data_IF_458418675934
#
_entry.id   IF_458418675934
#
_cell.length_a   1.000
_cell.length_b   1.000
_cell.length_c   1.000
_cell.angle_alpha   90.00
_cell.angle_beta   90.00
_cell.angle_gamma   90.00
#
_symmetry.space_group_name_H-M   'P 1'
#
loop_
_entity.id
_entity.type
_entity.pdbx_description
1 polymer ?
#
# COMPACT_ATOMS: atom_id res chain seq x y z
N UNK A 1 -12.98 -21.96 -2.46
CA UNK A 1 -11.55 -21.43 -2.45
C UNK A 1 -12.08 -20.28 -1.95
N UNK A 2 -10.83 -19.99 -0.78
CA UNK A 2 -10.60 -18.80 -0.27
C UNK A 2 -9.36 -17.78 -1.61
N UNK A 3 -9.96 -16.95 -1.40
CA UNK A 3 -9.78 -15.92 -2.96
C UNK A 3 -8.35 -15.65 -1.90
N UNK A 4 -6.81 -15.93 -2.03
CA UNK A 4 -5.69 -15.83 -1.47
C UNK A 4 -4.72 -15.03 -2.50
N UNK A 5 -4.09 -13.80 -2.18
CA UNK A 5 -3.29 -12.69 -2.67
C UNK A 5 -3.80 -12.76 -4.46
N UNK A 6 -5.01 -12.25 -4.38
CA UNK A 6 -5.14 -11.93 -5.81
C UNK A 6 -6.36 -10.33 -5.68
N UNK A 7 -6.24 -10.05 -7.35
CA UNK A 7 -7.04 -8.79 -7.31
C UNK A 7 -8.04 -8.59 -8.54
N UNK A 8 -9.15 -8.79 -8.47
CA UNK A 8 -10.08 -8.97 -9.90
C UNK A 8 -10.58 -7.62 -9.80
N UNK A 9 -10.91 -7.28 -11.23
CA UNK A 9 -12.06 -6.08 -12.10
C UNK A 9 -12.92 -6.41 -11.83
N UNK A 10 -13.95 -5.64 -11.64
CA UNK A 10 -15.33 -5.68 -11.90
C UNK A 10 -16.19 -4.50 -12.95
N UNK A 11 -17.45 -4.95 -13.36
CA UNK A 11 -17.88 -4.02 -14.15
C UNK A 11 -19.32 -3.96 -14.21
N UNK A 12 -20.38 -3.18 -13.27
CA UNK A 12 -21.56 -3.12 -13.39
C UNK A 12 -22.31 -2.87 -15.06
N UNK A 13 -22.75 -4.16 -15.59
CA UNK A 13 -23.49 -4.31 -16.92
C UNK A 13 -24.37 -2.82 -16.91
N UNK A 14 -24.10 -1.99 -18.07
CA UNK A 14 -25.24 -1.28 -18.07
C UNK A 14 -24.80 0.33 -17.51
N UNK A 15 -23.76 0.25 -16.82
CA UNK A 15 -23.81 1.61 -16.05
C UNK A 15 -22.17 2.36 -16.45
N UNK A 16 -21.84 3.23 -15.85
CA UNK A 16 -20.51 4.23 -16.59
C UNK A 16 -20.09 3.59 -15.13
N UNK A 17 -20.08 2.42 -13.79
CA UNK A 17 -19.18 2.04 -12.67
C UNK A 17 -18.59 0.92 -12.75
N UNK A 18 -17.33 0.80 -12.34
CA UNK A 18 -15.89 0.04 -12.05
C UNK A 18 -16.38 -0.28 -10.85
N UNK A 19 -15.37 -1.47 -10.35
CA UNK A 19 -14.96 -1.83 -9.42
C UNK A 19 -13.54 -2.64 -9.56
N UNK A 20 -12.77 -2.36 -8.28
CA UNK A 20 -11.52 -3.49 -8.12
C UNK A 20 -11.44 -4.11 -6.69
N UNK A 21 -11.72 -5.55 -6.45
CA UNK A 21 -11.49 -6.05 -5.24
C UNK A 21 -10.19 -6.82 -4.82
N UNK A 22 -9.44 -6.51 -3.98
CA UNK A 22 -8.40 -7.24 -3.64
C UNK A 22 -8.03 -8.09 -2.11
N UNK A 23 -7.79 -9.00 -2.10
CA UNK A 23 -7.08 -10.12 -0.80
C UNK A 23 -5.89 -10.21 -0.83
N UNK A 24 -5.12 -9.89 0.56
CA UNK A 24 -4.13 -10.28 0.80
C UNK A 24 -3.74 -11.31 1.95
N UNK A 25 -3.43 -12.30 1.87
CA UNK A 25 -3.05 -13.43 2.59
C UNK A 25 -1.43 -14.04 2.91
N UNK A 26 -1.21 -14.74 2.21
CA UNK A 26 0.12 -14.60 2.28
C UNK A 26 1.16 -14.02 1.98
N UNK A 27 1.19 -12.81 1.15
CA UNK A 27 1.58 -11.83 1.11
C UNK A 27 1.88 -10.89 2.23
N UNK A 28 0.78 -10.62 2.64
CA UNK A 28 0.75 -10.06 4.09
C UNK A 28 0.99 -10.35 5.17
N UNK A 29 0.73 -11.70 5.28
CA UNK A 29 2.18 -12.44 6.25
C UNK A 29 2.99 -12.15 6.50
N UNK A 30 4.16 -12.79 4.85
CA UNK A 30 5.38 -12.38 4.30
C UNK A 30 5.52 -11.14 5.00
N UNK A 31 5.06 -10.08 4.68
CA UNK A 31 5.33 -8.52 4.91
C UNK A 31 5.22 -8.34 6.78
N UNK A 32 4.92 -9.32 7.14
CA UNK A 32 4.41 -9.02 8.54
C UNK A 32 5.15 -9.59 9.50
N UNK A 33 5.08 -10.71 9.55
CA UNK A 33 5.95 -12.06 9.99
C UNK A 33 6.92 -11.82 10.86
N UNK A 34 8.21 -11.09 10.53
CA UNK A 34 9.37 -10.57 11.00
C UNK A 34 9.36 -9.10 11.43
N UNK A 35 7.90 -8.40 11.48
CA UNK A 35 7.79 -7.17 12.44
C UNK A 35 7.05 -7.23 13.67
N UNK A 36 7.54 -6.80 14.49
CA UNK A 36 7.06 -6.77 15.99
C UNK A 36 6.23 -5.65 15.90
N UNK A 37 4.94 -5.70 14.73
CA UNK A 37 3.89 -4.65 15.14
C UNK A 37 3.06 -4.86 15.66
N UNK A 38 2.36 -4.16 16.71
CA UNK A 38 0.90 -4.59 17.23
C UNK A 38 -0.17 -4.55 16.58
N UNK A 39 -0.95 -5.16 17.15
CA UNK A 39 -2.34 -5.50 16.29
C UNK A 39 -2.43 -4.45 15.65
N UNK A 40 -3.25 -3.18 16.29
CA UNK A 40 -4.05 -2.33 15.60
C UNK A 40 -3.06 -1.65 14.58
N UNK A 41 -1.44 -1.27 14.28
CA UNK A 41 -0.71 -0.96 13.52
C UNK A 41 -0.29 -1.82 12.33
N UNK A 42 -0.34 -3.46 12.87
CA UNK A 42 -0.66 -4.40 11.57
C UNK A 42 -1.56 -3.96 10.81
N UNK A 43 -2.55 -4.16 11.40
CA UNK A 43 -4.28 -4.15 10.48
C UNK A 43 -3.79 -2.93 9.71
N UNK A 44 -3.79 -1.61 10.51
CA UNK A 44 -3.59 -0.28 9.39
C UNK A 44 -2.80 -0.70 8.73
N UNK A 45 -1.82 -1.28 8.43
CA UNK A 45 -0.59 -1.82 7.70
C UNK A 45 -1.57 -2.37 6.56
N UNK A 46 -2.13 -3.47 6.94
CA UNK A 46 -2.47 -3.84 5.86
C UNK A 46 -3.95 -3.54 5.43
N UNK A 47 -4.40 -2.51 5.46
CA UNK A 47 -5.49 -1.24 4.84
C UNK A 47 -4.51 -0.72 3.87
N UNK A 48 -2.94 -0.23 4.32
CA UNK A 48 -2.65 0.29 3.57
C UNK A 48 -1.77 -0.67 2.16
N UNK A 49 -1.32 -1.64 2.54
CA UNK A 49 -1.06 -2.71 1.55
C UNK A 49 -2.22 -2.94 0.54
N UNK A 50 -3.54 -2.98 0.91
CA UNK A 50 -4.66 -3.42 0.10
C UNK A 50 -4.88 -2.13 -0.72
N UNK A 51 -5.05 -0.68 -0.35
CA UNK A 51 -5.36 0.33 -0.50
C UNK A 51 -4.06 0.38 -1.99
N UNK A 52 -3.35 -0.30 -1.23
CA UNK A 52 -1.86 0.05 -2.72
C UNK A 52 -1.77 -0.53 -4.46
N UNK A 53 -2.47 -1.63 -3.36
CA UNK A 53 -2.83 -3.01 -4.40
C UNK A 53 -3.93 -2.66 -5.63
N UNK A 54 -5.04 -2.10 -4.81
CA UNK A 54 -6.49 -1.53 -5.85
C UNK A 54 -6.08 -0.18 -6.35
N UNK A 55 -5.41 0.69 -6.15
CA UNK A 55 -4.69 1.65 -6.89
C UNK A 55 -3.76 1.27 -7.91
N UNK A 56 -2.67 0.40 -7.81
CA UNK A 56 -1.59 -0.41 -8.95
C UNK A 56 -2.88 -0.71 -9.76
N UNK A 57 -3.90 -1.25 -9.51
CA UNK A 57 -4.47 -1.32 -10.64
C UNK A 57 -5.23 -0.76 -11.49
N UNK A 58 -4.92 0.81 -11.63
CA UNK A 58 -5.18 1.47 -11.95
C UNK A 58 -4.11 1.82 -12.85
N UNK A 59 -2.62 1.46 -12.81
CA UNK A 59 -1.68 1.97 -13.64
C UNK A 59 -1.44 1.18 -14.87
N UNK A 60 -1.70 2.01 -16.36
CA UNK A 60 -2.01 1.71 -17.66
C UNK A 60 -0.17 1.42 -17.96
N UNK A 61 0.80 2.03 -17.33
CA UNK A 61 2.44 1.74 -17.61
C UNK A 61 2.92 1.05 -16.54
N UNK A 62 3.74 0.41 -17.25
CA UNK A 62 5.20 0.12 -15.95
C UNK A 62 5.51 1.29 -15.03
N UNK A 63 5.26 1.29 -14.25
CA UNK A 63 5.88 2.41 -12.88
C UNK A 63 4.97 1.54 -11.31
N UNK A 64 5.20 2.38 -10.60
CA UNK A 64 5.05 2.19 -8.96
C UNK A 64 4.21 3.03 -8.81
N UNK A 65 2.98 2.71 -7.85
CA UNK A 65 2.47 3.37 -7.00
C UNK A 65 2.44 3.36 -5.66
N UNK A 66 2.39 4.63 -4.99
CA UNK A 66 3.04 4.01 -3.41
C UNK A 66 2.04 5.36 -3.09
N UNK A 67 1.25 4.70 -1.79
CA UNK A 67 0.55 5.24 -0.58
C UNK A 67 0.92 5.20 0.76
N UNK A 68 1.50 6.74 0.81
CA UNK A 68 2.27 6.73 2.16
C UNK A 68 1.67 8.16 3.02
N UNK A 69 1.59 7.87 4.17
CA UNK A 69 1.38 8.84 5.13
C UNK A 69 2.57 9.38 6.30
N UNK A 70 2.84 10.49 6.46
CA UNK A 70 3.32 10.66 7.27
C UNK A 70 2.99 11.70 8.20
N UNK A 71 3.05 11.94 9.90
CA UNK A 71 2.61 12.38 10.94
C UNK A 71 3.59 12.53 12.34
N UNK A 72 2.81 13.11 12.89
CA UNK A 72 3.55 13.66 14.22
C UNK A 72 3.02 12.86 15.83
N UNK A 73 2.57 11.54 14.94
CA UNK A 73 1.84 10.49 16.35
C UNK A 73 3.07 9.25 16.50
N UNK A 74 2.57 8.51 17.35
CA UNK A 74 2.89 7.23 17.43
C UNK A 74 3.36 6.39 16.31
N UNK A 75 3.17 6.67 15.02
CA UNK A 75 3.43 5.93 13.66
C UNK A 75 3.91 7.08 13.03
N UNK A 76 5.24 7.57 12.62
CA UNK A 76 6.07 8.49 12.26
C UNK A 76 5.76 8.43 10.38
N UNK A 77 5.48 7.26 9.82
CA UNK A 77 5.37 6.84 9.02
C UNK A 77 4.53 5.20 8.29
N UNK A 78 3.79 5.06 7.22
CA UNK A 78 3.28 4.21 6.55
C UNK A 78 3.06 4.22 5.45
N UNK A 79 3.96 3.55 4.78
CA UNK A 79 3.81 3.28 2.80
C UNK A 79 4.32 1.83 2.52
N UNK A 80 3.25 1.94 1.53
CA UNK A 80 2.44 0.71 0.56
C UNK A 80 3.23 0.97 -1.04
N UNK A 81 3.62 0.25 -1.40
CA UNK A 81 3.88 0.57 -2.54
C UNK A 81 3.47 -0.95 -3.97
N UNK A 82 3.03 -0.51 -4.79
CA UNK A 82 2.42 -2.00 -5.89
C UNK A 82 2.77 -1.20 -7.05
N UNK A 83 3.58 -2.37 -7.99
CA UNK A 83 3.67 -2.10 -9.04
C UNK A 83 2.69 -3.10 -10.32
N UNK A 84 2.84 -2.30 -11.67
CA UNK A 84 2.19 -2.95 -12.15
C UNK A 84 1.60 -4.27 -12.60
N UNK A 85 2.75 -5.08 -11.84
CA UNK A 85 2.34 -7.31 -11.76
C UNK A 85 1.79 -6.96 -11.05
N UNK A 86 1.51 -6.38 -9.54
CA UNK A 86 0.56 -6.41 -8.50
C UNK A 86 1.89 -6.98 -7.37
N UNK A 87 2.82 -6.48 -7.08
CA UNK A 87 4.05 -7.21 -6.29
C UNK A 87 4.29 -5.63 -5.65
N UNK A 88 3.62 -6.02 -4.35
CA UNK A 88 3.85 -5.69 -3.20
C UNK A 88 4.72 -5.09 -2.05
N UNK A 89 5.16 -4.18 -1.69
CA UNK A 89 5.77 -3.89 -0.33
C UNK A 89 5.71 -2.73 0.84
N UNK A 90 5.88 -3.35 1.45
CA UNK A 90 5.64 -1.83 2.46
C UNK A 90 5.98 -1.59 3.84
N UNK A 91 6.24 -0.39 4.88
CA UNK A 91 7.03 -0.64 6.15
C UNK A 91 6.41 0.63 7.13
N UNK A 92 6.45 -0.10 7.92
CA UNK A 92 6.09 1.05 9.10
C UNK A 92 7.14 1.81 9.98
N UNK A 93 7.32 2.77 10.24
CA UNK A 93 7.77 3.76 11.04
C UNK A 93 7.65 4.16 12.57
N UNK A 94 7.56 4.06 13.29
CA UNK A 94 7.64 4.92 14.76
C UNK A 94 8.05 4.46 16.00
N UNK A 95 7.18 4.91 17.10
CA UNK A 95 8.26 4.88 18.54
C UNK A 95 6.43 3.93 18.95
N UNK A 96 6.63 2.88 18.48
CA UNK A 96 5.42 1.81 19.01
C UNK A 96 5.63 1.23 20.52
N UNK A 97 6.90 0.88 20.62
CA UNK A 97 7.19 0.16 22.13
C UNK A 97 7.19 0.82 23.28
N UNK A 98 7.18 2.17 23.49
CA UNK A 98 7.35 3.08 24.48
C UNK A 98 5.54 3.19 24.86
N UNK A 99 4.50 2.75 24.45
CA UNK A 99 3.40 3.65 23.83
C UNK A 99 2.51 2.14 24.14
N UNK A 100 1.92 1.62 25.06
CA UNK A 100 0.72 0.30 25.59
C UNK A 100 0.08 0.64 24.38
N UNK A 101 0.15 0.90 22.93
CA UNK A 101 -1.14 0.84 22.09
C UNK A 101 -2.09 0.12 21.96
N UNK A 102 -2.13 -1.46 23.04
CA UNK A 102 -2.74 -2.56 22.63
C UNK A 102 -3.63 -2.32 24.21
N UNK A 103 -3.49 -1.43 24.99
CA UNK A 103 -4.41 -1.24 26.10
C UNK A 103 -5.33 -0.37 25.86
N UNK A 104 -4.99 0.88 24.97
CA UNK A 104 -5.80 2.30 24.98
C UNK A 104 -6.86 1.75 23.70
N UNK A 105 -8.24 1.55 23.76
CA UNK A 105 -9.67 1.51 23.27
C UNK A 105 -10.11 2.64 22.69
N UNK A 106 -9.50 3.65 23.08
CA UNK A 106 -9.58 4.94 22.43
C UNK A 106 -8.19 5.18 20.80
N UNK A 107 -7.69 4.12 20.80
CA UNK A 107 -6.69 4.64 19.58
C UNK A 107 -7.29 3.70 18.16
N UNK A 108 -8.33 4.09 17.55
CA UNK A 108 -9.51 3.25 16.67
C UNK A 108 -9.39 4.51 15.63
N UNK A 109 -8.96 5.50 15.43
CA UNK A 109 -8.55 6.15 14.81
C UNK A 109 -7.36 6.27 13.35
N UNK A 110 -7.52 6.66 12.09
CA UNK A 110 -5.97 7.23 11.64
C UNK A 110 -5.34 8.29 12.75
N UNK A 111 -6.03 9.14 12.50
CA UNK A 111 -5.64 10.49 13.34
C UNK A 111 -5.02 10.16 14.94
N UNK A 112 -5.45 9.18 15.62
CA UNK A 112 -4.44 8.88 16.72
C UNK A 112 -3.32 8.50 16.49
N UNK A 113 -3.12 7.38 15.46
CA UNK A 113 -1.94 6.38 15.16
C UNK A 113 -0.48 7.80 14.31
N UNK A 114 -1.55 8.27 13.32
CA UNK A 114 -0.68 8.95 12.69
C UNK A 114 -0.56 10.22 13.57
N UNK A 115 -1.22 10.96 14.29
CA UNK A 115 -1.44 12.57 14.57
C UNK A 115 -1.77 13.25 13.17
N UNK A 116 -1.25 14.65 13.29
CA UNK A 116 -1.17 15.77 12.50
C UNK A 116 0.03 14.94 11.45
N UNK A 117 -1.02 15.60 9.71
CA UNK A 117 0.11 14.63 9.10
C UNK A 117 -0.72 14.88 7.57
N UNK A 118 0.13 14.24 6.80
CA UNK A 118 -0.37 13.96 4.99
C UNK A 118 -0.31 12.70 4.88
N UNK A 119 -1.38 12.67 3.81
CA UNK A 119 -1.55 11.14 3.03
C UNK A 119 -0.64 11.71 1.53
N UNK A 120 -0.19 10.94 0.90
CA UNK A 120 0.86 11.22 -0.10
C UNK A 120 0.30 9.90 -1.11
N UNK A 121 -0.14 10.10 -2.22
CA UNK A 121 -0.13 8.87 -3.48
C UNK A 121 0.44 9.95 -4.36
N UNK A 122 1.29 9.06 -5.17
CA UNK A 122 2.94 9.11 -5.71
C UNK A 122 2.68 7.96 -7.34
N UNK A 123 2.26 8.07 -8.16
CA UNK A 123 2.54 7.35 -9.45
C UNK A 123 3.89 7.52 -10.08
N UNK A 124 4.79 6.94 -10.30
CA UNK A 124 6.33 6.99 -10.73
C UNK A 124 6.28 5.84 -11.40
N UNK A 125 5.83 6.42 -12.80
CA UNK A 125 6.17 6.01 -14.37
C UNK A 125 7.55 5.09 -15.03
N UNK A 126 7.84 4.25 -15.39
CA UNK A 126 9.41 3.83 -15.83
C UNK A 126 9.69 4.99 -16.62
N UNK A 127 9.27 5.28 -17.30
CA UNK A 127 9.56 6.78 -18.11
C UNK A 127 8.60 7.82 -18.19
N UNK A 128 8.94 8.92 -17.90
CA UNK A 128 7.74 9.97 -18.14
C UNK A 128 8.28 11.06 -16.56
N UNK A 129 7.07 12.03 -16.26
CA UNK A 129 7.44 12.44 -14.90
C UNK A 129 6.24 11.94 -13.45
N UNK A 130 6.60 12.28 -12.55
CA UNK A 130 6.32 11.57 -11.48
C UNK A 130 5.04 12.31 -10.98
N UNK A 131 4.00 11.83 -10.59
CA UNK A 131 2.87 12.46 -10.19
C UNK A 131 2.85 12.17 -8.79
N UNK A 132 2.62 13.24 -7.74
CA UNK A 132 2.23 13.33 -6.61
C UNK A 132 1.15 14.31 -6.30
N UNK A 133 -0.26 13.31 -5.68
CA UNK A 133 -1.63 14.40 -5.04
C UNK A 133 -1.25 13.91 -3.27
N UNK A 134 -1.09 15.13 -2.39
CA UNK A 134 -1.08 15.40 -1.32
C UNK A 134 -2.31 15.75 -0.31
N UNK A 135 -3.16 15.42 0.41
CA UNK A 135 -3.96 15.53 1.08
C UNK A 135 -3.97 15.34 2.54
N UNK A 136 -4.64 16.07 3.61
CA UNK A 136 -4.31 16.43 5.22
C UNK A 136 -4.64 14.92 5.98
N UNK A 137 -4.31 14.44 6.74
CA UNK A 137 -5.02 13.44 7.47
C UNK A 137 -5.85 14.05 8.66
N UNK A 138 -6.93 14.53 8.38
CA UNK A 138 -8.16 15.22 9.14
C UNK A 138 -9.14 14.04 8.89
N UNK A 139 -9.12 12.72 8.25
CA UNK A 139 -10.36 12.34 8.63
C UNK A 139 -9.96 10.81 9.10
N UNK A 140 -11.26 10.37 10.02
CA UNK A 140 -11.00 9.14 10.87
C UNK A 140 -10.08 8.28 10.07
N UNK A 141 -10.61 7.71 9.21
CA UNK A 141 -10.11 6.13 8.04
C UNK A 141 -9.55 6.71 6.97
N UNK A 142 -8.36 5.74 6.32
CA UNK A 142 -7.59 5.47 5.08
C UNK A 142 -8.50 5.94 3.89
N UNK A 143 -9.48 4.96 3.99
CA UNK A 143 -10.54 4.95 3.03
C UNK A 143 -11.06 6.11 2.87
N UNK A 144 -11.62 7.22 3.54
CA UNK A 144 -12.18 8.33 3.64
C UNK A 144 -11.07 9.39 3.14
N UNK A 145 -9.45 9.25 3.44
CA UNK A 145 -8.41 9.95 2.96
C UNK A 145 -8.67 10.06 1.63
N UNK A 146 -8.69 8.67 0.81
CA UNK A 146 -8.18 8.34 -0.22
C UNK A 146 -9.28 8.92 -1.01
N UNK A 147 -10.58 8.55 -0.75
CA UNK A 147 -11.70 9.44 -1.36
C UNK A 147 -11.88 10.67 -1.86
N UNK A 148 -11.05 10.93 -0.64
CA UNK A 148 -10.97 12.76 -0.30
C UNK A 148 -9.87 12.87 -1.85
N UNK A 149 -8.93 12.26 -1.85
CA UNK A 149 -7.99 12.69 -2.86
C UNK A 149 -8.42 12.49 -4.00
N UNK A 150 -9.13 11.26 -4.57
CA UNK A 150 -9.61 11.22 -5.64
C UNK A 150 -10.62 12.17 -6.22
N UNK A 151 -11.62 12.77 -4.99
CA UNK A 151 -12.84 13.91 -5.54
C UNK A 151 -11.71 15.16 -5.54
N UNK A 152 -10.47 15.58 -5.07
CA UNK A 152 -9.46 16.87 -5.09
C UNK A 152 -8.82 16.54 -6.36
N UNK A 153 -8.43 15.51 -6.70
CA UNK A 153 -6.83 15.47 -7.43
C UNK A 153 -7.39 14.85 -9.11
N UNK A 154 -8.58 13.95 -8.99
CA UNK A 154 -9.26 13.31 -10.12
C UNK A 154 -10.58 13.65 -10.49
N UNK A 155 -11.06 14.32 -9.41
CA UNK A 155 -12.45 14.37 -10.04
C UNK A 155 -13.22 13.30 -10.28
N UNK A 156 -13.21 12.06 -9.85
CA UNK A 156 -13.54 10.65 -10.07
C UNK A 156 -14.36 10.08 -8.83
N UNK A 157 -15.85 10.49 -8.48
CA UNK A 157 -16.22 9.13 -7.70
C UNK A 157 -15.71 8.24 -7.33
N UNK A 158 -15.32 7.65 -5.89
CA UNK A 158 -15.01 6.80 -5.43
C UNK A 158 -15.24 6.60 -4.26
N UNK A 159 -15.77 5.15 -4.11
CA UNK A 159 -15.76 5.10 -2.83
C UNK A 159 -15.19 3.49 -2.48
N UNK A 160 -14.61 3.56 -1.26
CA UNK A 160 -13.42 2.39 -1.02
C UNK A 160 -13.59 1.94 0.34
N UNK A 161 -13.83 0.66 0.57
CA UNK A 161 -13.74 -0.36 1.61
C UNK A 161 -12.39 -1.44 2.18
N UNK A 162 -12.33 -0.33 3.03
CA UNK A 162 -10.54 -1.77 3.54
C UNK A 162 -11.05 -2.09 5.21
N UNK A 163 -10.45 -3.53 5.54
CA UNK A 163 -10.44 -4.14 6.13
C UNK A 163 -9.19 -5.01 6.37
N UNK A 164 -9.03 -5.11 7.44
CA UNK A 164 -7.62 -5.76 7.98
C UNK A 164 -8.21 -7.05 9.06
N UNK A 165 -7.27 -7.96 9.09
CA UNK A 165 -7.22 -9.03 10.80
C UNK A 165 -5.93 -9.07 10.70
N UNK A 166 -5.57 -10.28 11.76
CA UNK A 166 -4.38 -10.93 12.38
C UNK A 166 -3.63 -11.63 10.95
N UNK A 167 -4.77 -12.26 9.77
CA UNK A 167 -4.20 -13.12 9.05
C UNK A 167 -4.42 -12.48 7.43
N UNK A 168 -5.30 -11.34 6.82
CA UNK A 168 -6.01 -11.29 5.68
C UNK A 168 -6.00 -9.44 5.56
N UNK A 169 -5.54 -8.89 5.04
CA UNK A 169 -6.25 -7.39 4.21
C UNK A 169 -6.68 -7.63 3.18
N UNK A 170 -7.82 -6.86 3.07
CA UNK A 170 -8.74 -6.57 1.67
C UNK A 170 -8.97 -5.11 1.81
N UNK A 171 -9.36 -4.97 0.38
CA UNK A 171 -10.01 -3.55 -0.47
C UNK A 171 -11.09 -4.22 -1.23
N UNK A 172 -12.21 -3.31 -1.11
CA UNK A 172 -13.05 -2.92 -2.82
C UNK A 172 -12.88 -1.70 -2.76
N UNK A 173 -13.15 -1.39 -3.77
CA UNK A 173 -12.76 -0.26 -4.63
C UNK A 173 -14.15 0.09 -5.75
N UNK A 174 -14.90 1.14 -5.76
CA UNK A 174 -16.04 1.31 -7.21
C UNK A 174 -15.42 3.00 -7.53
N UNK A 175 -15.74 2.97 -8.62
CA UNK A 175 -15.63 4.26 -9.13
C UNK A 175 -16.17 4.94 -10.36
N UNK A 176 -16.81 5.65 -10.30
CA UNK A 176 -17.49 6.27 -11.20
C UNK A 176 -16.61 6.72 -12.49
N UNK A 177 -16.78 6.27 -13.75
CA UNK A 177 -16.11 6.55 -14.88
C UNK A 177 -16.14 7.73 -15.92
N UNK A 178 -15.32 8.67 -16.14
CA UNK A 178 -16.21 9.72 -16.75
C UNK A 178 -17.19 9.47 -18.04
N UNK A 179 -18.05 10.55 -17.59
CA UNK A 179 -19.36 10.23 -18.43
C UNK A 179 -18.92 10.55 -19.79
N UNK A 180 -19.53 9.81 -20.91
CA UNK A 180 -19.31 10.05 -22.40
C UNK A 180 -21.24 11.07 -22.63
N UNK A 181 -21.98 10.93 -21.43
CA UNK A 181 -23.15 11.82 -21.46
C UNK A 181 -23.34 11.90 -19.78
N UNK A 182 -23.82 12.89 -19.26
CA UNK A 182 -24.49 13.20 -17.87
C UNK A 182 -25.76 12.93 -18.10
N UNK A 183 -26.06 12.06 -17.29
CA UNK A 183 -27.54 11.59 -16.77
C UNK A 183 -28.16 11.41 -15.64
N UNK A 184 -28.98 11.86 -14.99
CA UNK A 184 -29.83 12.00 -14.22
C UNK A 184 -29.66 10.25 -14.01
N UNK A 185 -29.70 9.05 -14.83
CA UNK A 185 -29.25 7.42 -14.00
C UNK A 185 -28.15 7.82 -13.40
N UNK A 186 -27.19 8.51 -13.92
CA UNK A 186 -25.85 7.77 -13.14
C UNK A 186 -25.19 7.89 -11.91
N UNK A 187 -26.31 9.12 -11.55
CA UNK A 187 -26.42 9.94 -10.11
C UNK A 187 -27.40 8.28 -9.18
N UNK A 188 -28.35 8.15 -9.81
CA UNK A 188 -29.01 6.94 -9.28
C UNK A 188 -28.10 5.68 -9.00
N UNK A 189 -27.54 5.18 -10.22
CA UNK A 189 -26.69 4.62 -9.86
C UNK A 189 -25.70 4.21 -9.19
N UNK A 190 -25.39 5.59 -9.14
CA UNK A 190 -23.64 5.65 -8.00
C UNK A 190 -24.41 5.60 -6.60
N UNK A 191 -25.29 6.42 -6.24
CA UNK A 191 -26.44 6.50 -4.85
C UNK A 191 -26.68 5.10 -4.48
N UNK A 192 -27.16 4.30 -5.42
CA UNK A 192 -27.20 2.90 -5.58
C UNK A 192 -26.13 1.87 -4.97
N UNK A 193 -25.05 1.71 -5.43
CA UNK A 193 -23.92 1.05 -5.80
C UNK A 193 -23.01 1.67 -4.14
N UNK A 194 -23.13 2.60 -3.83
CA UNK A 194 -22.65 2.96 -3.20
C UNK A 194 -23.31 2.60 -1.62
N UNK A 195 -24.52 3.02 -1.68
CA UNK A 195 -25.68 2.85 -0.10
C UNK A 195 -25.14 1.11 0.01
N UNK A 196 -25.31 0.01 -0.99
CA UNK A 196 -24.80 -1.44 -0.67
C UNK A 196 -23.77 -1.61 -0.17
N UNK A 197 -22.29 -0.81 -1.08
CA UNK A 197 -21.29 -1.46 -0.55
C UNK A 197 -20.72 -0.82 0.60
N UNK A 198 -21.56 0.52 1.36
CA UNK A 198 -21.83 0.45 2.85
C UNK A 198 -21.92 -0.52 3.63
N UNK A 199 -22.78 -1.41 3.47
CA UNK A 199 -23.47 -2.62 4.34
C UNK A 199 -22.12 -3.18 4.34
N UNK A 200 -21.29 -3.84 3.78
CA UNK A 200 -20.13 -4.53 3.95
C UNK A 200 -19.51 -4.28 5.19
N UNK A 201 -19.65 -5.39 5.93
CA UNK A 201 -19.13 -5.59 7.23
C UNK A 201 -17.25 -5.78 7.06
N UNK A 202 -16.46 -5.22 8.12
CA UNK A 202 -14.87 -6.08 8.27
C UNK A 202 -14.54 -7.24 7.98
N UNK A 203 -15.80 -7.77 9.16
CA UNK A 203 -15.35 -8.90 9.16
C UNK A 203 -15.55 -9.93 7.71
N UNK A 204 -16.85 -9.29 7.03
CA UNK A 204 -17.19 -10.35 6.24
C UNK A 204 -16.15 -9.87 4.87
N UNK A 205 -15.49 -9.05 4.52
CA UNK A 205 -14.17 -8.27 3.86
C UNK A 205 -13.17 -9.48 4.30
N UNK A 206 -12.80 -9.63 5.41
CA UNK A 206 -11.38 -10.85 5.71
C UNK A 206 -12.16 -11.89 5.82
N UNK A 207 -13.21 -12.25 5.67
CA UNK A 207 -13.79 -14.29 5.71
C UNK A 207 -14.22 -14.44 4.43
N UNK A 208 -14.94 -13.83 3.41
CA UNK A 208 -15.92 -13.86 2.35
C UNK A 208 -14.78 -13.84 1.32
N UNK A 209 -15.12 -14.97 0.25
CA UNK A 209 -14.45 -14.96 -1.12
C UNK A 209 -14.73 -13.51 -1.86
N UNK A 210 -13.97 -13.05 -3.11
CA UNK A 210 -14.38 -12.27 -3.88
C UNK A 210 -15.70 -12.25 -4.34
N UNK A 211 -16.16 -13.69 -5.25
CA UNK A 211 -17.55 -13.81 -5.19
C UNK A 211 -18.66 -13.86 -4.35
N UNK A 212 -18.48 -14.64 -3.21
CA UNK A 212 -19.52 -14.40 -2.11
C UNK A 212 -19.91 -12.81 -1.59
N UNK A 213 -18.59 -12.00 -1.53
CA UNK A 213 -18.54 -10.41 -1.07
C UNK A 213 -19.32 -9.52 -2.55
N UNK A 214 -19.34 -9.60 -3.19
CA UNK A 214 -20.06 -9.04 -4.76
C UNK A 214 -21.52 -9.78 -4.70
N UNK A 215 -21.69 -11.32 -4.50
CA UNK A 215 -22.88 -11.56 -4.72
C UNK A 215 -24.03 -11.56 -3.96
N UNK A 216 -22.97 -11.09 -2.52
CA UNK A 216 -24.03 -10.49 -1.38
C UNK A 216 -24.77 -9.07 -1.45
N UNK A 217 -23.30 -8.26 -1.97
CA UNK A 217 -23.87 -7.08 -2.19
C UNK A 217 -24.58 -6.95 -3.14
N UNK A 218 -24.60 -7.69 -4.40
CA UNK A 218 -24.59 -6.74 -5.74
C UNK A 218 -26.00 -8.48 -6.55
N UNK A 219 -26.07 -9.04 -5.95
CA UNK A 219 -26.74 -9.86 -6.34
C UNK A 219 -28.11 -9.93 -7.17
N UNK A 220 -28.75 -8.88 -7.01
CA UNK A 220 -29.72 -8.13 -7.87
C UNK A 220 -29.39 -7.06 -8.57
N UNK A 221 -27.95 -7.11 -9.29
CA UNK A 221 -27.05 -6.44 -10.30
C UNK A 221 -26.38 -7.75 -11.26
N UNK A 222 -26.50 -6.84 -12.62
CA UNK A 222 -25.06 -7.51 -13.11
C UNK A 222 -24.01 -7.38 -13.11
N UNK A 223 -23.46 -7.92 -12.21
CA UNK A 223 -21.86 -7.93 -12.19
C UNK A 223 -21.04 -8.80 -13.11
N UNK A 224 -20.35 -8.21 -13.95
CA UNK A 224 -19.00 -8.76 -14.92
C UNK A 224 -17.74 -8.75 -13.70
N UNK A 225 -17.58 -9.82 -13.53
CA UNK A 225 -16.02 -10.26 -12.95
C UNK A 225 -15.28 -10.69 -13.98
N UNK A 226 -14.23 -9.96 -13.93
CA UNK A 226 -12.76 -10.59 -14.68
C UNK A 226 -11.96 -11.64 -13.89
N UNK A 227 -10.62 -11.76 -15.29
CA UNK A 227 -9.36 -12.89 -14.72
C UNK A 227 -8.85 -12.34 -13.18
N UNK A 228 -8.60 -12.90 -12.37
CA UNK A 228 -8.09 -12.32 -11.02
C UNK A 228 -6.23 -12.10 -11.74
N UNK A 229 -5.81 -11.45 -11.21
CA UNK A 229 -4.34 -11.03 -11.35
C UNK A 229 -3.75 -11.43 -9.48
N UNK A 230 -2.61 -12.21 -9.68
CA UNK A 230 -2.03 -12.44 -8.45
C UNK A 230 -0.91 -11.92 -7.95
N UNK A 231 -1.02 -11.14 -6.38
CA UNK A 231 -0.65 -10.19 -5.71
C UNK A 231 0.18 -11.26 -5.11
N UNK A 232 1.22 -10.71 -5.05
CA UNK A 232 2.46 -11.18 -4.64
C UNK A 232 3.81 -9.91 -3.51
N UNK A 233 4.49 -10.11 -2.39
CA UNK A 233 5.55 -9.44 -1.95
C UNK A 233 6.84 -9.50 -2.73
N UNK A 234 7.20 -8.65 -3.33
CA UNK A 234 8.47 -8.22 -3.59
C UNK A 234 9.24 -7.04 -3.18
N UNK A 235 10.26 -7.64 -3.14
CA UNK A 235 11.30 -6.64 -2.09
C UNK A 235 12.58 -6.26 -3.41
N UNK A 236 12.81 -4.96 -4.05
CA UNK A 236 13.77 -4.66 -4.71
C UNK A 236 14.87 -4.44 -4.32
N UNK A 237 15.44 -4.26 -3.13
CA UNK A 237 16.86 -4.69 -2.65
C UNK A 237 17.54 -5.55 -3.44
N UNK A 238 18.76 -5.14 -3.59
CA UNK A 238 19.89 -5.59 -4.04
C UNK A 238 21.05 -4.87 -3.47
N UNK A 239 22.46 -5.89 -3.37
CA UNK A 239 23.75 -5.44 -3.29
C UNK A 239 24.49 -4.36 -4.04
N UNK A 240 23.75 -4.11 -5.42
CA UNK A 240 24.27 -2.62 -5.86
C UNK A 240 23.55 -1.58 -5.20
N UNK A 241 22.11 -1.31 -4.77
CA UNK A 241 21.28 0.10 -4.59
C UNK A 241 21.87 -0.10 -2.99
N UNK A 242 22.06 -1.29 -2.14
CA UNK A 242 22.72 -1.05 -0.68
C UNK A 242 24.17 -0.17 -0.96
N UNK A 243 25.13 -0.52 -1.90
CA UNK A 243 26.18 -0.02 -2.28
C UNK A 243 26.12 1.46 -2.61
N UNK A 244 24.89 1.94 -3.05
CA UNK A 244 24.72 3.47 -3.55
C UNK A 244 24.54 4.30 -2.60
N UNK A 245 23.42 3.74 -1.60
CA UNK A 245 23.38 3.78 -0.05
C UNK A 245 24.58 4.19 1.13
N UNK A 246 25.49 3.33 0.61
CA UNK A 246 26.33 3.58 1.34
C UNK A 246 27.64 4.37 1.12
N UNK A 247 27.74 4.81 -0.37
CA UNK A 247 28.38 5.32 -0.86
C UNK A 247 27.61 7.09 -0.58
N UNK A 248 26.68 7.44 -0.36
CA UNK A 248 25.77 9.01 -0.07
C UNK A 248 26.29 8.65 1.80
N UNK A 249 26.44 7.80 2.50
CA UNK A 249 26.86 7.99 3.58
C UNK A 249 28.42 8.61 4.06
N UNK A 250 29.46 8.29 2.65
CA UNK A 250 30.79 8.42 3.15
C UNK A 250 31.59 7.65 3.70
N UNK A 251 32.85 7.39 2.83
CA UNK A 251 34.20 6.46 3.35
C UNK A 251 34.76 6.39 5.05
N UNK A 252 34.74 7.52 5.41
CA UNK A 252 34.98 7.80 6.28
C UNK A 252 34.55 7.01 7.63
N UNK A 253 32.89 7.57 7.88
CA UNK A 253 31.83 6.79 8.27
C UNK A 253 32.07 5.52 8.66
N UNK A 254 31.76 4.80 7.30
CA UNK A 254 31.71 3.97 6.98
C UNK A 254 32.74 2.92 7.74
N UNK A 255 34.08 3.42 7.79
CA UNK A 255 35.60 2.76 8.19
C UNK A 255 35.29 3.08 9.84
N UNK A 256 34.47 3.68 10.29
CA UNK A 256 34.50 3.92 11.78
C UNK A 256 33.67 3.32 12.33
N UNK A 257 32.80 3.18 11.52
CA UNK A 257 31.57 1.47 11.87
C UNK A 257 32.40 0.31 11.61
N UNK A 258 33.06 -0.24 10.86
CA UNK A 258 33.79 -1.06 10.57
C UNK A 258 35.07 -1.62 11.67
N UNK A 259 35.67 -0.33 12.21
CA UNK A 259 36.34 -0.40 13.49
C UNK A 259 35.53 -1.25 14.79
N UNK A 260 34.87 -0.45 15.16
CA UNK A 260 33.84 -0.73 16.23
C UNK A 260 33.07 -2.03 16.33
N UNK A 261 32.40 -2.13 14.99
CA UNK A 261 31.96 -3.49 14.91
C UNK A 261 32.37 -4.81 14.46
N UNK A 262 33.68 -4.92 13.59
CA UNK A 262 34.37 -5.68 13.13
C UNK A 262 33.61 -5.69 11.27
N UNK A 263 32.31 -5.64 11.17
CA UNK A 263 31.92 -5.99 9.71
C UNK A 263 30.48 -4.93 10.19
N UNK A 264 30.35 -4.07 8.93
CA UNK A 264 29.00 -3.18 8.67
C UNK A 264 28.35 -3.96 8.14
N UNK A 265 26.72 -3.99 9.24
CA UNK A 265 25.40 -4.86 8.83
C UNK A 265 24.63 -3.67 7.99
N UNK A 266 23.73 -4.01 7.16
CA UNK A 266 22.68 -3.18 6.45
C UNK A 266 21.37 -3.98 6.54
N UNK A 267 20.44 -3.67 7.18
CA UNK A 267 18.85 -4.56 7.06
C UNK A 267 18.17 -3.51 6.41
N UNK A 268 17.66 -4.66 5.08
CA UNK A 268 16.16 -3.88 4.82
C UNK A 268 15.45 -3.86 5.05
N UNK A 269 14.90 -2.65 5.20
CA UNK A 269 14.01 -2.66 6.19
C UNK A 269 12.39 -3.05 5.11
N UNK A 270 12.53 -3.51 4.34
CA UNK A 270 11.31 -4.21 3.38
C UNK A 270 10.76 -5.51 3.68
N UNK A 271 12.15 -6.15 3.86
CA UNK A 271 12.44 -7.73 3.55
C UNK A 271 12.94 -8.41 4.98
N UNK A 272 13.76 -7.38 5.69
CA UNK A 272 15.19 -7.84 6.85
C UNK A 272 16.16 -8.51 6.11
N UNK A 273 16.58 -8.84 5.37
CA UNK A 273 17.76 -9.00 4.22
C UNK A 273 19.01 -8.48 4.59
N UNK A 274 20.04 -9.10 5.28
CA UNK A 274 20.54 -8.78 6.09
C UNK A 274 21.86 -8.86 4.77
N UNK A 275 22.82 -7.53 4.81
CA UNK A 275 23.95 -7.31 3.75
C UNK A 275 24.45 -7.21 4.82
N UNK A 276 26.20 -7.78 4.56
CA UNK A 276 27.56 -7.60 5.43
C UNK A 276 28.60 -6.97 4.46
N UNK A 277 29.09 -6.41 4.90
CA UNK A 277 30.36 -5.44 4.50
C UNK A 277 31.60 -6.03 5.12
N UNK A 278 33.12 -6.43 4.67
CA UNK A 278 34.08 -5.86 5.28
C UNK A 278 34.40 -4.87 5.27
N UNK A 279 35.59 -4.04 6.05
CA UNK A 279 36.90 -3.12 5.32
C UNK A 279 36.69 -2.84 3.93
N UNK A 280 37.58 -3.92 3.46
CA UNK A 280 37.91 -4.03 2.52
C UNK A 280 36.87 -4.06 1.42
N UNK A 281 35.91 -4.90 1.43
CA UNK A 281 34.63 -4.28 0.49
C UNK A 281 34.24 -2.96 0.62
N UNK A 282 33.95 -2.25 1.96
CA UNK A 282 33.55 -1.23 1.79
C UNK A 282 34.66 -0.02 1.04
N UNK A 283 35.91 -0.27 1.06
CA UNK A 283 37.00 0.30 0.57
C UNK A 283 36.51 0.26 -1.55
N UNK A 284 36.77 -0.90 -1.72
CA UNK A 284 36.19 -1.45 -3.30
C UNK A 284 35.16 -0.55 -3.52
N UNK A 285 33.90 -0.54 -2.87
CA UNK A 285 32.77 0.25 -3.60
C UNK A 285 33.30 1.71 -3.72
N UNK A 286 34.20 2.12 -3.51
CA UNK A 286 34.31 3.92 -3.62
C UNK A 286 35.78 3.64 -4.17
N UNK A 287 36.58 3.03 -4.61
CA UNK A 287 37.32 2.59 -5.49
C UNK A 287 36.60 2.97 -6.90
N UNK A 288 37.46 3.82 -7.91
CA UNK A 288 36.60 3.93 -9.38
C UNK A 288 36.68 2.78 -10.10
N UNK A 289 35.49 2.21 -10.76
CA UNK A 289 35.91 1.24 -11.26
C UNK A 289 36.78 1.49 -12.43
N UNK A 290 37.94 0.21 -12.47
CA UNK A 290 38.32 0.63 -13.72
C UNK A 290 38.24 0.34 -15.47
N UNK A 291 36.22 0.18 -14.99
CA UNK A 291 36.29 -0.25 -16.48
C UNK A 291 35.59 1.36 -17.09
N UNK A 292 35.61 2.48 -16.73
CA UNK A 292 35.06 3.61 -17.19
C UNK A 292 35.94 4.32 -18.42
N UNK A 293 37.39 3.32 -18.98
CA UNK A 293 38.10 3.91 -19.22
C UNK A 293 38.50 3.39 -20.74
N UNK A 294 37.47 3.02 -21.54
CA UNK A 294 37.28 3.09 -23.11
C UNK A 294 36.12 3.11 -23.49
#
# INVERSE_FOLDING_TARGET
MKDNDILQRFLFDGTDIRGEITSLSSSYQDMTVNQNYPPKIRDLFGEFLAAASLLGASLKYPGLISVQARGDGPVSMIMAECNQKQQLRGIVRGNFEEQNLDHDLNITSLSNLLGTGTLAITIEPEKGEQYQGIVPLELDTLSRCLEFYFEQSAQLATKIKLASSSSRASGILIQQMPETKASDQNQVDWQHFTALLETLKPEEQTTLSHNEQLFRLFHQDDVRLFESQNISFFCSCSLKRIERALISIGLEELLITCKEQGLMKITCQFCDKEYQFSKDQIIQIFEPSASMLH
#
